data_IF_313229992554
#
_entry.id   IF_313229992554
#
_cell.length_a   1.000
_cell.length_b   1.000
_cell.length_c   1.000
_cell.angle_alpha   90.00
_cell.angle_beta   90.00
_cell.angle_gamma   90.00
#
_symmetry.space_group_name_H-M   'P 1'
#
loop_
_entity.id
_entity.type
_entity.pdbx_description
1 polymer ?
#
# COMPACT_ATOMS: atom_id res chain seq x y z
N UNK A 1 -1.22 0.44 18.33
CA UNK A 1 -1.00 -0.49 17.56
C UNK A 1 0.04 -0.43 16.57
N UNK A 2 0.55 -0.90 15.80
CA UNK A 2 1.92 -0.61 15.01
C UNK A 2 1.71 -1.13 13.94
N UNK A 3 1.93 -0.61 12.64
CA UNK A 3 1.88 -1.26 10.80
C UNK A 3 3.41 -2.21 10.67
N UNK A 4 4.04 -2.10 11.25
CA UNK A 4 5.37 -2.38 11.42
C UNK A 4 6.33 -1.35 10.37
N UNK A 5 7.50 -1.96 9.52
CA UNK A 5 8.29 -0.69 8.74
C UNK A 5 7.68 -1.30 7.39
N UNK A 6 7.98 -0.86 6.11
CA UNK A 6 7.84 -1.04 4.80
C UNK A 6 8.85 -2.29 4.21
N UNK A 7 8.11 -2.78 3.50
CA UNK A 7 8.69 -3.78 3.17
C UNK A 7 10.05 -3.65 1.78
N UNK A 8 11.90 -3.93 2.26
CA UNK A 8 12.51 -3.51 1.27
C UNK A 8 12.82 -3.88 0.37
N UNK A 9 12.19 -4.44 -0.12
CA UNK A 9 12.74 -5.19 -1.69
C UNK A 9 11.29 -4.87 -2.30
N UNK A 10 10.61 -4.34 -1.63
CA UNK A 10 9.15 -3.35 -2.43
C UNK A 10 9.68 -2.55 -3.31
N UNK A 11 9.90 -2.89 -4.79
CA UNK A 11 10.49 -1.68 -5.58
C UNK A 11 8.62 -0.44 -5.76
N UNK A 12 7.60 -0.94 -5.65
CA UNK A 12 6.57 -0.47 -6.02
C UNK A 12 5.04 -0.96 -5.20
N UNK A 13 4.53 -0.52 -4.52
CA UNK A 13 3.15 -1.06 -3.86
C UNK A 13 3.78 -0.94 -2.20
N UNK A 14 4.29 -0.65 -1.56
CA UNK A 14 5.06 -0.20 -0.81
C UNK A 14 3.62 0.60 0.26
N UNK A 15 3.04 1.25 -0.72
CA UNK A 15 2.24 2.64 0.31
C UNK A 15 0.99 1.34 0.53
N UNK A 16 0.31 0.57 -0.18
CA UNK A 16 -0.74 -0.07 -0.39
C UNK A 16 -0.54 -1.22 0.92
N UNK A 17 0.44 -1.87 0.82
CA UNK A 17 1.16 -2.84 1.92
C UNK A 17 1.06 -2.47 3.44
N UNK A 18 1.63 -1.46 3.36
CA UNK A 18 1.70 -0.72 4.80
C UNK A 18 0.22 0.57 5.19
N UNK A 19 -0.34 0.27 4.73
CA UNK A 19 -1.91 0.76 4.56
C UNK A 19 -2.85 -0.20 5.05
N UNK A 20 -2.21 -1.04 4.13
CA UNK A 20 -3.43 -2.32 4.63
C UNK A 20 -2.58 -3.10 6.24
N UNK A 21 -1.84 -3.10 6.64
CA UNK A 21 -1.20 -3.59 7.59
C UNK A 21 -1.47 -2.71 8.41
N UNK A 22 -1.62 -0.85 8.49
CA UNK A 22 -2.17 -0.17 9.21
C UNK A 22 -3.46 -0.31 9.98
N UNK A 23 -4.23 -0.91 8.79
CA UNK A 23 -5.67 -1.10 8.90
C UNK A 23 -6.02 -2.16 9.43
N UNK A 24 -5.05 -3.53 9.31
CA UNK A 24 -5.22 -4.72 9.77
C UNK A 24 -4.70 -4.71 11.20
N UNK A 25 -3.73 -3.96 11.42
CA UNK A 25 -2.94 -3.31 13.02
C UNK A 25 -4.46 -2.82 13.70
N UNK A 26 -5.45 -2.22 13.54
CA UNK A 26 -6.80 -1.88 13.91
C UNK A 26 -6.59 -0.25 14.24
N UNK A 27 -5.71 0.54 13.25
CA UNK A 27 -5.60 1.56 13.21
C UNK A 27 -6.83 2.25 12.62
N UNK A 28 -7.38 3.50 13.09
CA UNK A 28 -8.37 4.08 12.74
C UNK A 28 -8.15 5.23 11.52
N UNK A 29 -8.78 5.68 10.76
CA UNK A 29 -8.73 6.29 9.58
C UNK A 29 -9.90 7.18 9.22
N UNK A 30 -9.35 8.93 8.40
CA UNK A 30 -10.34 9.09 8.26
C UNK A 30 -9.84 10.40 6.81
N UNK A 31 -10.50 9.82 6.16
CA UNK A 31 -10.71 11.02 5.00
C UNK A 31 -11.13 12.03 5.04
N UNK A 32 -10.34 13.33 4.89
CA UNK A 32 -10.79 14.97 4.79
C UNK A 32 -11.04 15.17 3.79
N UNK A 33 -12.43 16.23 3.59
CA UNK A 33 -12.48 16.61 2.48
C UNK A 33 -11.74 17.81 2.04
N UNK A 34 -10.91 18.19 2.97
CA UNK A 34 -9.99 19.29 2.40
C UNK A 34 -8.93 19.05 1.38
N UNK A 35 -8.70 19.61 0.49
CA UNK A 35 -7.51 19.74 -0.49
C UNK A 35 -6.58 19.62 0.52
N UNK A 36 -6.12 18.96 1.38
CA UNK A 36 -4.39 19.07 2.35
C UNK A 36 -3.29 18.60 1.47
N UNK A 37 -3.18 18.24 0.16
CA UNK A 37 -1.73 18.12 -0.49
C UNK A 37 -2.00 17.82 -2.23
N UNK A 38 -0.69 18.77 -2.97
CA UNK A 38 -1.05 18.62 -4.31
C UNK A 38 -0.04 17.80 -5.01
N UNK A 39 0.19 16.69 -5.49
CA UNK A 39 0.82 15.86 -6.31
C UNK A 39 1.24 16.28 -7.44
N UNK A 40 2.52 16.71 -7.36
CA UNK A 40 2.92 16.76 -8.80
C UNK A 40 3.27 15.10 -9.70
N UNK A 41 3.09 15.32 -10.98
CA UNK A 41 2.75 14.26 -11.89
C UNK A 41 3.78 14.54 -13.34
N UNK A 42 4.77 13.95 -13.41
CA UNK A 42 5.93 13.94 -14.33
C UNK A 42 6.31 13.08 -14.71
N UNK A 43 7.29 13.23 -16.14
CA UNK A 43 7.78 12.05 -17.21
C UNK A 43 8.55 10.80 -16.18
N UNK A 44 9.10 11.19 -15.03
CA UNK A 44 9.91 10.37 -14.40
C UNK A 44 9.29 9.59 -13.44
N UNK A 45 7.87 9.48 -13.62
CA UNK A 45 6.76 9.21 -12.42
C UNK A 45 6.98 7.40 -12.63
N UNK A 46 6.83 6.81 -11.76
CA UNK A 46 7.38 5.48 -11.36
C UNK A 46 6.09 5.16 -11.37
N UNK A 47 4.73 5.23 -11.86
CA UNK A 47 3.57 4.82 -12.58
C UNK A 47 3.69 5.12 -13.83
N UNK A 48 3.75 5.81 -14.64
CA UNK A 48 4.32 6.73 -16.06
C UNK A 48 5.39 5.66 -17.17
N UNK A 49 6.67 5.44 -15.83
CA UNK A 49 8.09 5.08 -16.98
C UNK A 49 7.76 3.67 -16.40
N UNK A 50 7.22 2.80 -15.80
CA UNK A 50 7.54 1.76 -15.11
C UNK A 50 5.87 0.82 -14.78
N UNK A 51 5.47 0.63 -16.13
CA UNK A 51 4.42 -0.07 -16.35
C UNK A 51 4.37 -1.10 -16.48
N UNK A 52 5.18 -2.70 -16.67
CA UNK A 52 5.32 -3.45 -16.56
C UNK A 52 5.71 -3.75 -14.72
N UNK A 53 5.93 -3.17 -13.82
CA UNK A 53 5.77 -3.15 -12.60
C UNK A 53 4.31 -3.00 -12.15
N UNK A 54 3.31 -2.33 -12.83
CA UNK A 54 2.09 -1.73 -11.96
C UNK A 54 1.44 -3.13 -11.74
N UNK A 55 1.86 -4.44 -12.30
CA UNK A 55 1.82 -5.88 -11.59
C UNK A 55 1.93 -6.00 -9.98
N UNK A 56 3.25 -5.05 -9.54
CA UNK A 56 3.57 -5.08 -7.96
C UNK A 56 2.62 -4.46 -7.34
N UNK A 57 1.49 -3.26 -7.93
CA UNK A 57 -0.09 -3.48 -6.80
C UNK A 57 -0.82 -4.17 -6.62
N UNK A 58 -0.66 -5.26 -7.68
CA UNK A 58 -1.77 -6.79 -7.55
C UNK A 58 -1.06 -7.57 -6.60
N UNK A 59 0.24 -7.67 -6.35
CA UNK A 59 0.94 -8.41 -5.71
C UNK A 59 0.82 -7.92 -4.01
N UNK A 60 0.99 -6.74 -4.02
CA UNK A 60 0.82 -6.12 -2.82
C UNK A 60 -0.38 -6.24 -2.23
N UNK A 61 -1.69 -6.08 -2.78
CA UNK A 61 -2.90 -6.06 -2.51
C UNK A 61 -3.38 -7.71 -2.05
N UNK A 62 -2.74 -8.89 -3.17
CA UNK A 62 -2.67 -10.08 -2.85
C UNK A 62 -2.20 -10.68 -1.30
N UNK A 63 -0.66 -10.08 -0.93
CA UNK A 63 -0.37 -10.41 -0.01
C UNK A 63 -1.15 -9.87 1.56
N UNK A 64 -1.28 -9.21 1.09
CA UNK A 64 -2.39 -8.59 2.47
C UNK A 64 -3.54 -9.20 2.53
N UNK A 65 -3.97 -9.95 1.11
CA UNK A 65 -5.35 -10.58 1.56
C UNK A 65 -4.86 -12.02 2.03
N UNK A 66 -4.04 -12.44 1.77
CA UNK A 66 -3.52 -13.73 2.32
C UNK A 66 -3.40 -13.79 3.75
N UNK A 67 -2.77 -12.66 3.92
CA UNK A 67 -2.22 -12.10 5.59
C UNK A 67 -3.74 -12.44 6.33
N UNK A 68 -5.02 -11.84 6.36
CA UNK A 68 -5.93 -11.96 6.77
C UNK A 68 -6.67 -12.96 6.41
N UNK A 69 -6.47 -13.68 5.65
CA UNK A 69 -6.91 -15.40 5.22
C UNK A 69 -6.43 -16.21 6.32
N UNK A 70 -4.98 -16.33 6.57
CA UNK A 70 -4.46 -16.74 7.52
C UNK A 70 -4.84 -16.54 8.98
N UNK A 71 -5.20 -14.83 9.15
CA UNK A 71 -5.67 -14.30 10.19
C UNK A 71 -7.04 -15.39 10.79
N UNK A 72 -8.10 -15.82 10.16
CA UNK A 72 -9.54 -16.01 10.20
C UNK A 72 -9.57 -17.63 10.16
N UNK A 73 -7.86 -18.21 10.20
CA UNK A 73 -8.08 -19.88 10.00
C UNK A 73 -7.45 -20.20 11.44
N UNK A 74 -7.62 -19.18 12.28
CA UNK A 74 -6.61 -19.95 13.36
C UNK A 74 -7.83 -19.82 14.73
#
# INVERSE_FOLDING_TARGET
RRAGPFAPEAQMGDFIEGYMRARDSGLEELMLEDVVCMRRIHGNNMGYTDRDNRVEYVRAIKRGLDRRRGMAGG
#
